data_IF_477919359606
#
_entry.id   IF_477919359606
#
_cell.length_a   1.000
_cell.length_b   1.000
_cell.length_c   1.000
_cell.angle_alpha   90.00
_cell.angle_beta   90.00
_cell.angle_gamma   90.00
#
_symmetry.space_group_name_H-M   'P 1'
#
loop_
_entity.id
_entity.type
_entity.pdbx_description
1 polymer ?
#
# COMPACT_ATOMS: atom_id res chain seq x y z
N UNK A 1 -8.29 43.77 -35.57
CA UNK A 1 -8.48 42.47 -36.39
C UNK A 1 -9.30 41.37 -35.32
N UNK A 2 -10.69 41.34 -35.11
CA UNK A 2 -11.83 41.06 -35.81
C UNK A 2 -11.63 39.71 -36.26
N UNK A 3 -12.97 38.54 -35.77
CA UNK A 3 -13.36 37.40 -35.89
C UNK A 3 -12.96 36.39 -35.96
N UNK A 4 -13.73 35.27 -35.36
CA UNK A 4 -15.39 35.48 -35.15
C UNK A 4 -15.45 34.00 -34.44
N UNK A 5 -16.25 34.04 -33.30
CA UNK A 5 -17.05 32.65 -32.47
C UNK A 5 -17.65 31.95 -33.86
N UNK A 6 -18.06 30.35 -33.57
CA UNK A 6 -18.79 29.85 -33.23
C UNK A 6 -18.92 28.52 -32.74
N UNK A 7 -20.20 28.61 -32.60
CA UNK A 7 -20.97 27.41 -31.79
C UNK A 7 -21.53 25.97 -32.70
N UNK A 8 -21.09 25.05 -32.05
CA UNK A 8 -22.71 24.41 -32.52
C UNK A 8 -22.79 23.47 -31.43
N UNK A 9 -24.39 23.50 -31.28
CA UNK A 9 -25.89 22.54 -29.93
C UNK A 9 -25.55 21.36 -31.32
N UNK A 10 -26.41 20.79 -30.15
CA UNK A 10 -27.99 20.02 -30.32
C UNK A 10 -26.73 18.57 -31.01
N UNK A 11 -27.53 17.46 -30.62
CA UNK A 11 -28.82 16.75 -30.05
C UNK A 11 -28.86 15.67 -29.39
N UNK A 12 -29.97 15.33 -28.35
CA UNK A 12 -30.69 14.70 -28.07
C UNK A 12 -31.07 13.52 -28.61
N UNK A 13 -31.25 12.20 -28.40
CA UNK A 13 -32.45 11.73 -28.88
C UNK A 13 -32.86 11.05 -28.14
N UNK A 14 -33.66 10.51 -27.35
CA UNK A 14 -34.17 9.59 -26.52
C UNK A 14 -35.07 8.30 -27.15
N UNK A 15 -34.92 7.38 -27.62
CA UNK A 15 -36.13 6.43 -27.81
C UNK A 15 -36.18 5.08 -26.84
N UNK A 16 -37.33 5.31 -26.44
CA UNK A 16 -38.60 4.01 -25.25
C UNK A 16 -39.28 3.69 -26.88
N UNK A 17 -39.77 2.07 -26.56
CA UNK A 17 -40.18 1.83 -27.95
C UNK A 17 -40.66 0.59 -26.57
N UNK A 18 -41.74 0.78 -26.01
CA UNK A 18 -42.85 -0.45 -25.58
C UNK A 18 -43.11 -1.44 -26.24
N UNK A 19 -43.66 -2.79 -25.59
CA UNK A 19 -45.04 -3.85 -25.55
C UNK A 19 -44.27 -4.77 -26.26
N UNK A 20 -45.03 -5.89 -26.44
CA UNK A 20 -46.19 -6.35 -26.17
C UNK A 20 -45.86 -7.68 -25.24
N UNK A 21 -47.53 -8.07 -24.86
CA UNK A 21 -48.08 -8.88 -23.96
C UNK A 21 -48.79 -9.98 -25.23
N UNK A 22 -48.53 -11.09 -24.93
CA UNK A 22 -49.60 -12.57 -25.71
C UNK A 22 -49.63 -13.47 -24.65
N UNK A 23 -50.96 -13.32 -24.14
CA UNK A 23 -51.66 -14.20 -23.71
C UNK A 23 -52.43 -15.39 -24.36
N UNK A 24 -52.43 -16.42 -24.06
CA UNK A 24 -53.40 -17.47 -24.85
C UNK A 24 -52.45 -18.94 -24.91
N UNK A 25 -52.86 -20.31 -24.31
CA UNK A 25 -54.21 -20.59 -23.64
C UNK A 25 -54.20 -22.42 -23.68
N UNK A 26 -54.35 -22.88 -22.59
CA UNK A 26 -54.42 -24.23 -22.63
C UNK A 26 -54.50 -26.13 -22.66
N UNK A 27 -54.65 -25.82 -21.88
CA UNK A 27 -54.61 -27.70 -21.17
C UNK A 27 -53.47 -28.91 -21.89
N UNK A 28 -52.82 -29.93 -21.24
CA UNK A 28 -54.00 -31.00 -20.29
C UNK A 28 -52.79 -31.77 -19.77
N UNK A 29 -53.12 -32.63 -18.68
CA UNK A 29 -52.15 -33.33 -17.86
C UNK A 29 -51.58 -34.39 -18.42
N UNK A 30 -50.32 -34.85 -17.71
CA UNK A 30 -50.21 -35.99 -16.98
C UNK A 30 -48.77 -35.49 -15.67
N UNK A 31 -49.39 -36.14 -14.40
CA UNK A 31 -48.59 -36.49 -13.30
C UNK A 31 -47.29 -37.42 -13.54
N UNK A 32 -46.16 -36.55 -13.38
CA UNK A 32 -45.55 -37.77 -12.75
C UNK A 32 -44.37 -37.22 -11.84
N UNK A 33 -44.46 -38.19 -10.63
CA UNK A 33 -43.72 -37.99 -9.13
C UNK A 33 -42.41 -37.38 -9.32
N UNK A 34 -41.83 -36.94 -8.09
CA UNK A 34 -41.42 -36.32 -7.17
C UNK A 34 -40.27 -36.67 -7.12
N UNK A 35 -38.98 -35.78 -7.37
CA UNK A 35 -37.62 -36.03 -6.17
C UNK A 35 -37.62 -34.17 -5.95
N UNK A 36 -37.97 -34.34 -4.72
CA UNK A 36 -37.26 -32.54 -4.14
C UNK A 36 -35.73 -33.01 -3.55
N UNK A 37 -35.35 -32.46 -4.54
CA UNK A 37 -33.62 -32.29 -4.07
C UNK A 37 -33.53 -31.01 -3.35
N UNK A 38 -34.17 -30.74 -2.05
CA UNK A 38 -33.26 -30.14 -1.08
C UNK A 38 -31.99 -29.76 -1.15
N UNK A 39 -31.65 -29.24 -1.93
CA UNK A 39 -29.82 -28.75 -2.30
C UNK A 39 -30.05 -27.37 -0.91
N UNK A 40 -29.76 -27.93 -0.20
CA UNK A 40 -28.99 -26.89 0.70
C UNK A 40 -27.94 -25.85 0.31
N UNK A 41 -28.10 -25.31 -0.34
CA UNK A 41 -27.26 -24.08 -0.65
C UNK A 41 -26.28 -23.85 0.59
N UNK A 42 -25.24 -24.94 1.07
CA UNK A 42 -23.99 -24.68 1.04
C UNK A 42 -23.56 -23.54 0.71
N UNK A 43 -23.11 -22.05 1.29
CA UNK A 43 -22.60 -20.79 0.92
C UNK A 43 -20.70 -21.30 0.54
N UNK A 44 -20.52 -22.28 0.17
CA UNK A 44 -18.93 -22.56 -0.64
C UNK A 44 -18.81 -21.63 -1.55
N UNK A 45 -17.86 -20.79 -0.93
CA UNK A 45 -17.18 -19.66 -1.97
C UNK A 45 -16.96 -20.22 -3.11
N UNK A 46 -17.42 -19.76 -4.26
CA UNK A 46 -16.84 -20.10 -5.59
C UNK A 46 -15.20 -20.48 -6.20
N UNK A 47 -14.50 -19.73 -5.27
CA UNK A 47 -13.34 -19.58 -4.78
C UNK A 47 -12.24 -21.01 -5.14
N UNK A 48 -11.90 -21.13 -6.61
CA UNK A 48 -11.05 -22.27 -7.61
C UNK A 48 -10.04 -22.34 -7.06
N UNK A 49 -9.63 -23.16 -6.07
CA UNK A 49 -8.30 -23.11 -5.92
C UNK A 49 -7.10 -23.91 -6.58
N UNK A 50 -7.47 -24.57 -7.52
CA UNK A 50 -6.86 -25.26 -8.61
C UNK A 50 -6.22 -24.26 -9.53
N UNK A 51 -6.44 -23.06 -9.52
CA UNK A 51 -6.32 -21.69 -10.21
C UNK A 51 -4.54 -21.03 -9.88
N UNK A 52 -3.81 -20.83 -10.96
CA UNK A 52 -2.39 -19.92 -10.79
C UNK A 52 -3.07 -18.75 -9.68
N UNK A 53 -1.60 -18.84 -8.71
CA UNK A 53 -1.74 -17.48 -7.94
C UNK A 53 -0.94 -16.50 -8.84
N UNK A 54 -1.43 -15.45 -8.59
CA UNK A 54 -0.83 -14.17 -9.42
C UNK A 54 -0.35 -13.57 -7.95
N UNK A 55 0.93 -13.32 -8.53
CA UNK A 55 2.47 -12.90 -7.36
C UNK A 55 2.23 -11.37 -7.92
N UNK A 56 1.99 -10.70 -6.76
CA UNK A 56 1.85 -9.24 -7.05
C UNK A 56 3.02 -8.76 -6.03
N UNK A 57 3.96 -8.09 -6.84
CA UNK A 57 5.34 -7.61 -6.01
C UNK A 57 5.25 -5.96 -6.57
N UNK A 58 6.25 -5.36 -5.62
CA UNK A 58 6.89 -4.22 -5.59
C UNK A 58 8.18 -3.81 -6.90
N UNK A 59 8.30 -2.19 -7.13
CA UNK A 59 9.13 -2.27 -7.95
C UNK A 59 10.56 -1.91 -6.99
N UNK A 60 12.34 -2.03 -7.43
CA UNK A 60 12.83 -2.36 -6.64
C UNK A 60 13.56 -1.14 -6.01
N UNK A 61 12.99 -0.26 -6.38
CA UNK A 61 13.10 0.57 -5.07
C UNK A 61 12.47 0.96 -3.87
N UNK A 62 11.17 0.13 -3.93
CA UNK A 62 10.52 -0.11 -2.96
C UNK A 62 10.89 -0.42 -1.64
N UNK A 63 10.94 0.25 -0.64
CA UNK A 63 11.53 0.01 1.08
C UNK A 63 10.51 -1.57 1.60
N UNK A 64 8.88 -0.99 1.08
CA UNK A 64 8.25 -1.77 1.58
C UNK A 64 8.86 -3.83 0.71
N UNK A 65 9.21 -3.71 -0.26
CA UNK A 65 9.53 -4.56 -0.87
C UNK A 65 10.96 -5.33 -0.67
N UNK A 66 11.96 -4.23 -0.01
CA UNK A 66 12.78 -4.76 0.46
C UNK A 66 13.16 -5.40 2.13
N UNK A 67 11.73 -5.02 2.55
CA UNK A 67 11.50 -5.23 4.07
C UNK A 67 10.96 -6.40 4.03
N UNK A 68 10.15 -6.78 3.16
CA UNK A 68 8.98 -8.05 2.65
C UNK A 68 9.90 -8.89 2.32
N UNK A 69 10.84 -9.28 1.35
CA UNK A 69 11.84 -10.09 1.12
C UNK A 69 13.00 -11.02 2.31
N UNK A 70 13.56 -9.46 2.95
CA UNK A 70 14.20 -9.75 4.12
C UNK A 70 13.40 -10.56 5.54
N UNK A 71 12.51 -9.84 5.51
CA UNK A 71 11.55 -10.83 6.40
C UNK A 71 11.10 -12.16 6.26
N UNK A 72 10.22 -12.52 5.40
CA UNK A 72 10.39 -13.90 4.58
C UNK A 72 11.41 -14.63 4.17
N UNK A 73 12.74 -14.06 4.27
CA UNK A 73 13.75 -15.23 3.76
C UNK A 73 13.95 -15.11 2.14
N UNK A 74 13.03 -14.47 1.61
CA UNK A 74 13.18 -14.11 0.15
C UNK A 74 14.48 -13.72 -0.63
N UNK A 75 14.95 -13.15 0.26
CA UNK A 75 16.41 -12.32 0.09
C UNK A 75 17.13 -13.09 0.51
N UNK A 76 17.78 -14.18 -0.70
CA UNK A 76 19.26 -14.67 -0.31
C UNK A 76 20.69 -14.35 -0.52
N UNK A 77 21.55 -14.76 1.03
CA UNK A 77 22.58 -14.01 0.89
C UNK A 77 23.84 -15.08 0.24
N UNK A 78 24.30 -14.36 -0.83
CA UNK A 78 25.77 -15.22 -1.48
C UNK A 78 26.96 -15.32 -0.91
N UNK A 79 27.61 -16.43 -1.42
CA UNK A 79 28.97 -16.52 -0.73
C UNK A 79 29.90 -15.60 -0.49
N UNK A 80 29.75 -14.27 -1.53
CA UNK A 80 30.58 -13.02 -1.28
C UNK A 80 29.82 -12.05 -0.76
N UNK A 81 28.87 -12.77 -0.01
CA UNK A 81 27.92 -11.60 1.00
C UNK A 81 26.80 -10.76 0.57
N UNK A 82 26.69 -10.95 -1.15
CA UNK A 82 25.98 -9.86 -1.88
C UNK A 82 24.45 -10.31 -1.52
N UNK A 83 23.53 -9.99 -1.41
CA UNK A 83 22.00 -9.94 -1.16
C UNK A 83 21.74 -10.24 -2.26
N UNK A 84 20.81 -11.37 -2.67
CA UNK A 84 19.96 -11.34 -4.10
C UNK A 84 18.60 -11.42 -3.48
N UNK A 85 17.62 -10.84 -4.39
CA UNK A 85 16.40 -11.13 -4.11
C UNK A 85 16.05 -12.59 -5.14
N UNK A 86 15.50 -13.14 -5.20
CA UNK A 86 14.56 -14.30 -5.17
C UNK A 86 13.42 -14.38 -6.17
N UNK A 87 12.50 -13.49 -6.05
CA UNK A 87 11.33 -12.92 -6.24
C UNK A 87 11.32 -13.23 -7.40
N UNK A 88 10.18 -14.64 -7.82
CA UNK A 88 10.17 -14.84 -9.55
C UNK A 88 10.28 -13.42 -10.23
N UNK A 89 10.62 -14.11 -11.55
CA UNK A 89 10.66 -12.80 -12.36
C UNK A 89 8.81 -12.79 -12.96
N UNK A 90 7.92 -14.15 -12.90
CA UNK A 90 6.67 -13.64 -13.09
C UNK A 90 5.80 -12.94 -12.25
N UNK A 91 6.48 -12.46 -11.59
CA UNK A 91 5.56 -11.63 -9.96
C UNK A 91 5.10 -10.19 -10.96
N UNK A 92 4.17 -9.85 -11.05
CA UNK A 92 3.42 -8.80 -11.78
C UNK A 92 4.34 -7.29 -10.57
N UNK A 93 4.88 -6.50 -11.20
CA UNK A 93 5.39 -5.04 -10.36
C UNK A 93 4.45 -4.17 -10.54
N UNK A 94 3.57 -3.98 -9.03
CA UNK A 94 3.47 -2.33 -8.98
C UNK A 94 4.47 -1.25 -8.60
N UNK A 95 4.12 -0.41 -8.97
CA UNK A 95 5.17 0.71 -8.60
C UNK A 95 4.72 1.90 -7.15
N UNK A 96 3.64 1.44 -6.56
CA UNK A 96 3.47 2.41 -5.50
C UNK A 96 2.25 1.72 -4.71
N UNK A 97 2.04 1.76 -3.57
CA UNK A 97 1.00 1.15 -2.40
C UNK A 97 -0.56 0.94 -2.86
N UNK A 98 -1.15 2.23 -3.58
CA UNK A 98 -2.53 2.26 -4.38
C UNK A 98 -2.54 1.28 -5.25
N UNK A 99 -1.65 0.82 -5.88
CA UNK A 99 -1.45 0.22 -7.01
C UNK A 99 -1.54 -1.61 -6.63
N UNK A 100 -0.85 -1.55 -5.61
CA UNK A 100 -0.98 -3.08 -5.13
C UNK A 100 -1.62 -3.27 -4.78
N UNK A 101 -2.80 -2.59 -4.00
CA UNK A 101 -3.92 -2.38 -3.30
C UNK A 101 -5.14 -2.92 -4.34
N UNK A 102 -4.86 -1.99 -5.73
CA UNK A 102 -6.28 -1.84 -6.82
C UNK A 102 -5.72 -3.40 -7.17
N UNK A 103 -4.57 -3.70 -7.51
CA UNK A 103 -4.20 -5.39 -8.64
C UNK A 103 -4.75 -6.51 -7.80
N UNK A 104 -4.29 -6.11 -6.66
CA UNK A 104 -4.84 -7.37 -5.65
C UNK A 104 -6.21 -7.79 -5.34
N UNK A 105 -7.49 -6.43 -4.90
CA UNK A 105 -8.68 -6.44 -5.05
C UNK A 105 -9.13 -6.93 -6.24
N UNK A 106 -8.56 -6.47 -7.64
CA UNK A 106 -9.15 -6.52 -9.16
C UNK A 106 -9.06 -8.32 -9.34
N UNK A 107 -8.31 -8.46 -8.90
CA UNK A 107 -8.12 -10.42 -9.90
C UNK A 107 -7.85 -11.27 -8.11
N UNK A 108 -8.69 -12.35 -8.37
CA UNK A 108 -9.24 -13.06 -7.22
C UNK A 108 -8.41 -14.34 -6.62
N UNK A 109 -7.51 -14.58 -7.60
CA UNK A 109 -6.17 -15.33 -7.30
C UNK A 109 -4.92 -14.49 -6.95
N UNK A 110 -5.05 -13.10 -6.95
CA UNK A 110 -4.05 -12.30 -6.85
C UNK A 110 -3.70 -12.48 -4.69
N UNK A 111 -1.87 -12.62 -4.59
CA UNK A 111 -1.60 -12.36 -3.59
C UNK A 111 -0.65 -11.54 -3.76
N UNK A 112 -0.53 -10.10 -2.46
CA UNK A 112 0.29 -8.93 -2.55
C UNK A 112 0.52 -8.75 -1.50
N UNK A 113 1.66 -7.20 -0.75
CA UNK A 113 1.83 -7.01 0.11
C UNK A 113 1.70 -5.52 0.40
N UNK A 114 1.67 -5.20 1.51
CA UNK A 114 1.16 -3.58 1.44
C UNK A 114 1.61 -3.02 3.46
N UNK A 115 1.84 -1.89 3.41
CA UNK A 115 2.33 -1.26 4.88
C UNK A 115 1.19 -1.84 5.44
N UNK A 116 0.41 -1.85 7.00
CA UNK A 116 -0.19 -2.22 7.96
C UNK A 116 -1.44 -0.90 7.73
N UNK A 117 -0.49 0.14 7.87
CA UNK A 117 -1.31 0.98 8.12
C UNK A 117 -1.83 1.95 6.72
N UNK A 118 -1.62 0.67 5.62
CA UNK A 118 -2.19 1.31 4.36
C UNK A 118 -3.71 0.24 4.23
N UNK A 119 -3.69 -0.89 4.70
CA UNK A 119 -4.47 -1.80 4.97
C UNK A 119 -6.24 -1.27 4.82
N UNK A 120 -6.84 -1.47 3.72
CA UNK A 120 -7.82 -0.94 3.53
C UNK A 120 -9.02 -1.96 3.42
N UNK A 121 -10.66 -1.78 3.53
CA UNK A 121 -11.50 -2.68 2.76
C UNK A 121 -11.51 -3.24 2.01
N UNK A 122 -10.76 -2.83 0.95
CA UNK A 122 -11.07 -3.52 -0.60
C UNK A 122 -10.23 -5.10 -0.91
N UNK A 123 -9.14 -5.12 -0.19
CA UNK A 123 -8.73 -6.33 0.35
C UNK A 123 -8.60 -7.24 1.37
N UNK A 124 -8.15 -8.14 1.68
CA UNK A 124 -8.16 -9.29 3.41
C UNK A 124 -6.59 -9.51 3.09
N UNK A 125 -6.22 -9.12 4.48
CA UNK A 125 -4.98 -10.00 4.88
C UNK A 125 -4.97 -10.75 5.73
N UNK A 126 -3.82 -11.44 5.24
CA UNK A 126 -3.87 -13.35 6.45
C UNK A 126 -2.90 -12.92 7.63
N UNK A 127 -3.18 -13.76 8.38
CA UNK A 127 -2.67 -14.20 9.25
C UNK A 127 -1.13 -14.82 8.77
N UNK A 128 -0.01 -14.82 9.41
CA UNK A 128 1.00 -15.23 9.65
C UNK A 128 1.26 -15.98 10.59
N UNK A 129 1.79 -17.48 10.02
CA UNK A 129 2.03 -18.37 11.37
C UNK A 129 1.27 -18.24 12.69
N UNK A 130 -0.26 -17.93 12.46
CA UNK A 130 -0.89 -18.05 13.63
C UNK A 130 -1.21 -16.76 13.78
N UNK A 131 -0.53 -15.33 13.78
CA UNK A 131 -0.33 -14.08 14.00
C UNK A 131 -1.46 -13.33 12.92
N UNK A 132 -1.95 -12.57 13.68
CA UNK A 132 -2.41 -11.19 13.20
C UNK A 132 -1.24 -10.68 12.13
N UNK A 133 -1.44 -9.72 11.72
CA UNK A 133 -0.38 -8.97 10.72
C UNK A 133 -0.85 -7.42 11.99
N UNK A 134 0.46 -7.27 12.90
CA UNK A 134 0.66 -6.73 13.38
C UNK A 134 2.01 -6.04 13.84
N UNK A 135 2.41 -5.29 13.95
CA UNK A 135 3.60 -4.08 14.13
C UNK A 135 4.37 -5.05 14.81
N UNK A 136 4.63 -6.13 15.82
CA UNK A 136 5.18 -6.22 16.34
C UNK A 136 6.46 -7.80 16.35
N UNK A 137 5.42 -7.89 15.18
CA UNK A 137 5.82 -9.60 14.61
C UNK A 137 6.77 -9.25 12.99
N UNK A 138 6.30 -8.10 12.49
CA UNK A 138 6.82 -7.75 10.76
C UNK A 138 6.79 -5.99 10.83
N UNK A 139 7.82 -5.69 11.70
CA UNK A 139 7.98 -4.16 11.67
C UNK A 139 9.08 -3.83 11.34
N UNK A 140 9.08 -2.71 10.83
CA UNK A 140 9.83 -1.84 9.92
C UNK A 140 9.89 -0.38 10.22
N UNK A 141 10.88 0.89 10.72
CA UNK A 141 11.08 2.02 10.69
C UNK A 141 10.42 2.24 9.47
N UNK A 142 9.41 3.44 9.47
CA UNK A 142 9.47 4.66 8.75
C UNK A 142 10.75 5.78 9.17
N UNK A 143 11.35 6.11 8.14
CA UNK A 143 12.56 6.90 8.36
C UNK A 143 11.99 8.46 7.51
N UNK A 144 12.07 9.55 8.12
CA UNK A 144 13.00 10.83 7.37
C UNK A 144 13.84 10.52 7.43
N UNK A 145 14.66 11.86 6.32
CA UNK A 145 15.56 11.75 6.60
C UNK A 145 16.10 13.16 5.39
N UNK A 146 17.49 13.66 6.14
CA UNK A 146 17.49 14.84 5.19
C UNK A 146 19.10 15.87 5.25
N UNK A 147 19.46 16.50 4.06
CA UNK A 147 20.82 16.72 3.89
C UNK A 147 20.94 16.93 5.44
N UNK A 148 22.67 17.07 6.00
CA UNK A 148 23.66 16.40 7.04
C UNK A 148 23.88 18.50 7.16
N UNK A 149 23.46 19.51 6.07
CA UNK A 149 24.08 20.59 6.08
C UNK A 149 22.74 21.08 5.73
N UNK A 150 21.35 20.58 6.08
CA UNK A 150 20.02 21.32 5.91
C UNK A 150 19.79 22.84 6.53
N UNK A 151 19.64 23.35 5.74
CA UNK A 151 19.26 25.19 5.48
C UNK A 151 17.76 25.67 5.76
N UNK A 152 16.60 24.69 5.29
CA UNK A 152 15.71 25.10 5.02
C UNK A 152 14.86 25.33 6.94
N UNK A 153 14.56 26.16 7.15
CA UNK A 153 13.48 26.20 8.33
C UNK A 153 12.56 25.64 8.47
N UNK A 154 11.93 25.88 7.89
CA UNK A 154 10.07 24.95 7.25
C UNK A 154 10.61 23.33 7.51
N UNK A 155 11.07 22.75 6.77
CA UNK A 155 11.68 21.62 6.84
C UNK A 155 12.19 21.23 8.49
N UNK A 156 13.31 21.90 9.27
CA UNK A 156 13.95 21.54 10.40
C UNK A 156 12.60 21.84 11.39
N UNK A 157 11.59 22.88 11.28
CA UNK A 157 10.21 23.01 12.19
C UNK A 157 8.93 22.51 11.84
N UNK A 158 9.17 21.35 10.93
CA UNK A 158 8.66 20.48 10.56
C UNK A 158 8.77 19.47 10.96
N UNK A 159 9.82 19.14 10.99
CA UNK A 159 10.51 17.63 11.37
C UNK A 159 10.23 17.31 13.17
N UNK A 160 10.65 19.43 13.99
CA UNK A 160 10.19 19.04 15.13
C UNK A 160 8.98 19.02 15.48
N UNK A 161 7.92 19.39 14.71
CA UNK A 161 6.51 19.02 14.53
C UNK A 161 5.92 17.67 15.02
N UNK A 162 6.77 16.88 13.34
CA UNK A 162 6.94 15.41 13.72
C UNK A 162 7.23 14.30 14.93
N UNK A 163 8.38 15.13 15.43
CA UNK A 163 8.58 14.80 16.74
C UNK A 163 8.44 15.02 18.02
N UNK A 164 6.89 15.56 18.10
CA UNK A 164 6.85 16.54 18.98
C UNK A 164 5.61 15.44 19.88
N UNK A 165 5.28 15.53 21.26
CA UNK A 165 3.75 14.82 21.52
C UNK A 165 2.61 14.92 20.43
N UNK A 166 1.87 15.98 19.84
CA UNK A 166 1.25 16.35 19.33
C UNK A 166 1.04 15.51 17.82
N UNK A 167 2.54 15.39 17.09
CA UNK A 167 3.07 14.88 15.74
C UNK A 167 3.24 12.84 16.34
N UNK A 168 3.49 12.66 17.21
CA UNK A 168 2.84 11.89 17.22
C UNK A 168 2.19 10.53 17.89
N UNK A 169 0.95 11.90 17.99
CA UNK A 169 -0.51 11.68 18.66
C UNK A 169 -0.84 11.13 17.26
N UNK A 170 -0.64 11.55 16.29
CA UNK A 170 -1.32 11.39 14.88
C UNK A 170 -0.75 10.00 14.39
N UNK A 171 0.59 9.83 14.49
CA UNK A 171 0.92 8.49 14.38
C UNK A 171 0.08 7.50 14.95
N UNK A 172 0.36 7.58 16.03
CA UNK A 172 -0.26 6.53 16.75
C UNK A 172 -1.81 5.79 16.68
N UNK A 173 -2.79 7.21 16.06
CA UNK A 173 -4.20 7.62 15.73
C UNK A 173 -4.42 6.90 14.14
N UNK A 174 -3.23 7.04 13.20
CA UNK A 174 -2.84 6.53 12.05
C UNK A 174 -2.59 5.02 11.82
N UNK A 175 -2.79 4.21 13.47
CA UNK A 175 -2.18 2.79 13.88
C UNK A 175 -0.98 2.49 13.23
N UNK A 176 0.06 3.07 13.40
CA UNK A 176 1.26 3.15 13.75
C UNK A 176 2.01 3.13 15.01
N UNK A 177 3.25 2.90 14.88
CA UNK A 177 3.74 2.42 16.41
C UNK A 177 4.46 3.95 16.98
N UNK A 178 3.94 4.78 17.57
CA UNK A 178 5.26 6.15 17.68
C UNK A 178 6.17 5.75 18.50
N UNK A 179 7.08 6.76 18.27
CA UNK A 179 8.01 7.05 18.74
C UNK A 179 8.14 7.61 20.63
N UNK A 180 8.24 7.07 21.55
CA UNK A 180 8.27 7.24 22.85
C UNK A 180 9.10 8.58 23.09
N UNK A 181 8.90 9.14 24.40
CA UNK A 181 9.70 9.69 25.09
C UNK A 181 10.27 11.35 24.07
N UNK A 182 9.37 11.92 23.83
CA UNK A 182 8.85 13.18 23.12
C UNK A 182 8.26 14.22 23.87
N UNK A 183 8.69 15.53 23.42
CA UNK A 183 8.27 16.85 24.30
C UNK A 183 6.91 17.42 22.97
N UNK A 184 6.19 18.14 23.64
CA UNK A 184 5.61 19.16 23.44
C UNK A 184 5.80 20.02 21.81
N UNK A 185 5.45 20.20 21.11
CA UNK A 185 6.19 21.00 19.97
C UNK A 185 6.26 22.56 20.68
N UNK A 186 7.31 22.83 20.35
CA UNK A 186 7.50 24.66 20.66
C UNK A 186 8.08 24.97 19.20
N UNK A 187 8.17 24.79 18.24
CA UNK A 187 8.76 25.35 17.37
C UNK A 187 8.25 26.99 16.80
N UNK A 188 9.55 27.53 15.91
CA UNK A 188 9.19 28.92 15.46
C UNK A 188 8.15 29.67 14.53
N UNK A 189 7.50 28.10 14.09
CA UNK A 189 6.53 28.45 12.23
C UNK A 189 7.27 29.49 11.85
N UNK A 190 8.26 29.09 11.04
CA UNK A 190 9.06 30.12 10.04
C UNK A 190 7.69 30.01 8.61
N UNK A 191 8.18 31.06 7.64
CA UNK A 191 7.50 30.67 6.65
C UNK A 191 8.26 30.21 5.51
N UNK A 192 7.66 29.90 4.79
CA UNK A 192 8.44 29.53 3.78
C UNK A 192 8.23 28.21 2.82
N UNK A 193 8.61 27.36 1.55
CA UNK A 193 8.40 26.36 1.31
C UNK A 193 9.38 25.10 1.94
N UNK A 194 8.70 23.68 1.78
CA UNK A 194 9.28 22.96 1.79
C UNK A 194 9.31 21.69 0.66
N UNK A 195 9.65 20.91 0.44
CA UNK A 195 9.41 19.68 -0.46
C UNK A 195 9.88 18.29 0.17
N UNK A 196 8.42 17.56 0.50
CA UNK A 196 8.59 16.64 1.06
C UNK A 196 8.50 15.78 0.08
N UNK A 197 9.40 14.39 -0.08
CA UNK A 197 8.99 13.14 -1.22
C UNK A 197 9.67 11.75 -0.97
N UNK A 198 8.79 11.01 -1.04
CA UNK A 198 9.99 9.46 -1.65
C UNK A 198 8.40 8.31 -1.14
N UNK A 199 8.42 7.49 0.05
CA UNK A 199 7.83 6.42 0.08
C UNK A 199 6.44 6.51 0.13
N UNK A 200 5.94 5.70 -1.12
CA UNK A 200 4.22 5.89 -1.14
C UNK A 200 3.23 5.09 0.07
N UNK A 201 4.05 4.25 1.09
CA UNK A 201 3.77 3.69 2.03
C UNK A 201 3.81 4.89 3.28
N UNK A 202 4.53 5.50 3.20
CA UNK A 202 5.13 6.96 4.42
C UNK A 202 3.98 7.92 4.02
N UNK A 203 3.31 7.85 2.54
CA UNK A 203 2.95 9.47 1.98
C UNK A 203 1.63 9.13 3.13
N UNK A 204 0.75 8.34 3.16
CA UNK A 204 -0.85 8.50 3.99
C UNK A 204 -0.65 9.14 5.74
N UNK A 205 0.31 8.72 5.70
CA UNK A 205 0.92 9.36 7.39
C UNK A 205 1.45 10.81 7.27
N UNK A 206 2.37 10.89 6.44
CA UNK A 206 3.09 12.20 5.99
C UNK A 206 1.76 13.12 5.65
N UNK A 207 0.87 12.98 4.80
CA UNK A 207 -0.29 13.77 4.59
C UNK A 207 -1.23 14.24 6.06
N UNK A 208 -1.35 13.29 6.94
CA UNK A 208 -1.63 14.07 8.15
C UNK A 208 -1.44 14.64 9.26
N UNK A 209 0.31 14.68 8.84
CA UNK A 209 1.14 15.23 9.62
C UNK A 209 1.14 16.87 8.79
N UNK A 210 1.54 16.71 7.84
CA UNK A 210 1.26 17.77 6.89
C UNK A 210 0.07 18.95 6.98
N UNK A 211 -1.14 18.14 7.49
CA UNK A 211 -2.71 18.91 7.54
C UNK A 211 -2.87 19.13 8.40
N UNK A 212 -2.37 18.61 9.77
CA UNK A 212 -1.74 19.12 11.08
C UNK A 212 -1.09 20.16 11.14
N UNK A 213 -0.05 20.17 10.44
CA UNK A 213 1.13 21.05 10.73
C UNK A 213 0.48 22.67 10.51
N UNK A 214 -0.07 22.43 8.97
CA UNK A 214 -0.52 23.54 8.57
C UNK A 214 -1.73 24.02 9.24
N UNK A 215 -2.35 23.35 10.57
CA UNK A 215 -2.86 24.55 11.48
C UNK A 215 -2.65 24.91 12.17
N UNK A 216 -1.14 24.16 12.70
CA UNK A 216 -0.13 25.05 13.95
C UNK A 216 0.45 26.38 13.18
N UNK A 217 1.02 26.10 11.73
CA UNK A 217 2.01 26.70 11.03
C UNK A 217 1.32 27.18 9.46
N UNK A 218 0.68 27.96 9.60
CA UNK A 218 -0.57 28.30 8.46
C UNK A 218 0.50 28.85 6.98
N UNK A 219 1.97 29.56 7.52
CA UNK A 219 2.58 30.11 6.83
C UNK A 219 3.81 29.18 6.20
N UNK A 220 3.78 27.83 6.34
CA UNK A 220 4.83 27.10 5.61
C UNK A 220 3.67 26.45 4.31
N UNK A 221 4.31 26.45 3.38
CA UNK A 221 4.08 25.56 2.25
C UNK A 221 5.07 24.22 1.89
N UNK A 222 3.74 23.14 2.55
CA UNK A 222 4.84 21.96 2.42
C UNK A 222 4.18 21.36 1.37
N UNK A 223 4.76 21.16 -0.27
CA UNK A 223 4.62 19.74 -0.80
C UNK A 223 4.79 18.22 -0.64
N UNK A 224 4.28 17.49 -0.86
CA UNK A 224 4.23 16.03 -0.65
C UNK A 224 4.51 15.37 -2.28
N UNK A 225 5.15 14.83 -2.61
CA UNK A 225 5.75 14.24 -3.73
C UNK A 225 6.13 12.57 -3.26
N UNK A 226 4.97 11.71 -3.89
CA UNK A 226 5.04 10.33 -3.66
C UNK A 226 5.32 9.68 -4.91
N UNK A 227 6.82 8.87 -4.10
CA UNK A 227 7.75 8.11 -4.98
C UNK A 227 7.80 6.50 -3.88
N UNK A 228 9.06 6.06 -4.66
CA UNK A 228 9.48 5.22 -3.41
C UNK A 228 10.72 5.13 -2.86
N UNK A 229 11.28 4.85 -1.55
CA UNK A 229 12.09 5.02 -1.21
C UNK A 229 13.15 5.11 -1.61
N UNK A 230 13.69 4.12 -2.34
CA UNK A 230 15.42 5.13 -2.93
C UNK A 230 14.87 6.00 -3.75
N UNK A 231 14.28 6.39 -4.37
CA UNK A 231 13.74 7.88 -5.20
C UNK A 231 13.45 9.26 -4.30
N UNK A 232 13.31 8.62 -2.90
CA UNK A 232 13.05 9.52 -1.80
C UNK A 232 14.37 9.79 -1.82
N UNK A 233 15.47 9.22 -1.37
CA UNK A 233 16.89 9.23 -0.67
C UNK A 233 17.62 9.71 -1.62
N UNK A 234 17.80 9.46 -2.85
CA UNK A 234 18.20 10.27 -3.72
C UNK A 234 17.92 11.81 -4.26
N UNK A 235 16.76 11.87 -4.20
CA UNK A 235 16.27 12.94 -5.08
C UNK A 235 16.86 14.03 -3.24
N UNK A 236 16.94 13.87 -2.14
CA UNK A 236 16.88 14.69 -0.73
C UNK A 236 18.39 14.75 -1.23
N UNK A 237 19.34 13.66 -1.46
CA UNK A 237 21.02 13.69 -1.52
C UNK A 237 21.15 15.04 -2.81
N UNK A 238 20.32 14.77 -3.86
CA UNK A 238 20.83 15.75 -5.01
C UNK A 238 20.04 17.23 -4.49
N UNK A 239 19.06 17.12 -3.50
CA UNK A 239 18.26 18.63 -2.94
C UNK A 239 17.79 19.04 -3.61
N UNK A 240 16.71 18.30 -4.45
CA UNK A 240 14.82 18.28 -4.98
C UNK A 240 14.32 18.46 -4.00
N UNK A 241 14.42 17.20 -3.18
CA UNK A 241 13.99 17.40 -1.69
C UNK A 241 14.85 17.78 -0.24
N UNK A 242 13.51 18.45 0.33
CA UNK A 242 13.91 18.73 1.46
C UNK A 242 14.46 17.58 2.52
N UNK A 243 12.85 16.91 2.68
CA UNK A 243 13.12 15.97 3.20
C UNK A 243 12.60 15.11 2.77
N UNK A 244 13.83 13.70 2.78
CA UNK A 244 13.02 12.29 2.08
C UNK A 244 12.39 11.26 2.55
N UNK A 245 11.18 10.34 2.12
CA UNK A 245 10.71 9.50 3.14
C UNK A 245 10.85 8.32 2.58
N UNK A 246 11.64 7.09 3.72
CA UNK A 246 12.06 5.91 3.26
C UNK A 246 11.01 5.00 4.49
N UNK A 247 10.53 3.88 3.56
CA UNK A 247 9.93 2.99 4.65
C UNK A 247 10.77 1.54 5.07
N UNK A 248 12.08 1.99 5.25
CA UNK A 248 13.31 1.00 5.65
C UNK A 248 14.01 1.71 6.10
N UNK A 249 15.32 1.22 6.83
CA UNK A 249 16.27 1.82 7.08
C UNK A 249 17.40 2.21 5.77
N UNK A 250 18.14 3.28 6.15
CA UNK A 250 19.24 3.84 4.96
C UNK A 250 20.10 3.01 4.64
N UNK A 251 20.68 3.02 3.10
CA UNK A 251 22.07 2.03 2.56
C UNK A 251 22.57 2.68 3.55
N UNK A 252 23.76 2.33 3.10
CA UNK A 252 25.23 2.56 4.14
C UNK A 252 25.49 4.07 2.87
N UNK A 253 25.34 3.86 1.33
CA UNK A 253 25.88 5.04 0.91
C UNK A 253 24.61 6.44 1.15
N UNK A 254 23.36 6.29 1.46
CA UNK A 254 22.31 7.05 1.80
C UNK A 254 23.07 7.76 3.21
N UNK A 255 23.38 6.83 4.07
CA UNK A 255 23.57 7.36 5.69
C UNK A 255 24.56 8.09 5.35
N UNK A 256 25.81 8.04 4.49
CA UNK A 256 27.02 8.41 4.38
C UNK A 256 26.74 9.96 3.89
N UNK A 257 25.76 10.40 3.10
CA UNK A 257 25.31 11.68 2.84
C UNK A 257 23.87 12.58 4.11
N UNK A 258 22.62 11.44 4.41
CA UNK A 258 21.99 12.12 5.17
C UNK A 258 21.79 11.29 6.71
N UNK A 259 21.06 12.23 7.05
CA UNK A 259 20.96 12.31 8.80
C UNK A 259 19.40 11.86 8.46
N UNK A 260 19.38 10.43 8.89
CA UNK A 260 17.85 9.50 9.08
C UNK A 260 17.26 9.89 10.73
N UNK A 261 15.93 10.11 10.63
CA UNK A 261 14.95 10.00 11.89
C UNK A 261 13.76 8.96 11.91
N UNK A 262 14.04 8.44 12.51
CA UNK A 262 12.82 7.45 12.99
C UNK A 262 11.90 8.09 13.30
N UNK A 263 10.50 8.38 12.42
CA UNK A 263 9.12 8.57 12.98
C UNK A 263 8.00 8.01 13.47
N UNK A 264 8.20 6.08 13.37
CA UNK A 264 7.43 5.81 13.16
C UNK A 264 7.86 4.30 13.35
N UNK A 265 7.07 3.16 13.70
CA UNK A 265 7.59 1.21 13.17
C UNK A 265 6.00 1.41 12.52
N UNK A 266 5.97 0.56 11.37
CA UNK A 266 4.92 0.53 10.49
C UNK A 266 5.06 -1.54 10.02
N UNK A 267 4.20 -2.18 10.48
CA UNK A 267 4.15 -3.44 10.27
C UNK A 267 4.07 -3.97 8.96
N UNK A 268 4.01 -5.30 8.14
CA UNK A 268 3.68 -5.29 6.59
C UNK A 268 2.59 -6.77 6.82
N UNK A 269 1.80 -6.32 6.04
CA UNK A 269 0.30 -7.08 6.11
C UNK A 269 0.71 -7.79 4.65
N UNK A 270 0.46 -9.38 4.65
CA UNK A 270 0.28 -10.10 3.25
C UNK A 270 -0.98 -10.06 2.74
N UNK A 271 -1.59 -9.56 1.92
CA UNK A 271 -3.15 -9.34 1.58
C UNK A 271 -3.43 -10.27 0.19
N UNK A 272 -4.79 -10.86 0.16
CA UNK A 272 -5.61 -11.19 -0.64
C UNK A 272 -6.45 -10.68 -1.22
N UNK A 273 -7.17 -11.33 -2.09
CA UNK A 273 -8.25 -10.50 -2.70
C UNK A 273 -9.58 -11.21 -1.64
N UNK A 274 -10.80 -9.96 -1.52
CA UNK A 274 -11.50 -10.64 -0.34
C UNK A 274 -12.27 -12.10 -0.93
N UNK A 275 -12.07 -12.73 -2.15
CA UNK A 275 -12.71 -14.01 -2.69
C UNK A 275 -11.73 -15.16 -1.91
N UNK A 276 -10.32 -14.88 -2.04
CA UNK A 276 -9.81 -16.09 -1.40
C UNK A 276 -10.00 -16.49 0.10
N UNK A 277 -10.07 -18.14 -0.05
CA UNK A 277 -10.96 -18.79 0.74
C UNK A 277 -9.64 -18.64 2.15
N UNK A 278 -8.13 -18.59 1.66
CA UNK A 278 -7.23 -18.14 2.83
C UNK A 278 -7.28 -17.31 4.18
N UNK A 279 -7.15 -17.79 4.83
CA UNK A 279 -7.62 -17.00 6.00
C UNK A 279 -5.69 -16.94 6.94
N UNK A 280 -4.77 -17.35 6.35
CA UNK A 280 -3.54 -17.72 7.32
C UNK A 280 -2.45 -18.22 6.19
N UNK A 281 -1.17 -18.19 6.39
CA UNK A 281 -0.44 -18.56 5.80
C UNK A 281 0.76 -18.66 7.05
N UNK A 282 1.65 -19.73 6.61
CA UNK A 282 3.41 -19.91 7.24
C UNK A 282 4.12 -18.80 6.50
N UNK A 283 5.18 -18.18 7.22
CA UNK A 283 5.78 -17.76 6.40
C UNK A 283 7.17 -18.33 5.05
N UNK A 284 6.97 -19.65 5.64
CA UNK A 284 7.80 -21.05 4.72
C UNK A 284 6.74 -20.89 3.56
N UNK A 285 5.10 -20.68 3.16
CA UNK A 285 4.37 -20.25 2.42
C UNK A 285 4.28 -19.71 1.39
N UNK A 286 4.84 -18.16 2.19
CA UNK A 286 5.03 -17.23 1.41
C UNK A 286 6.15 -16.89 0.84
N UNK A 287 6.90 -17.21 1.40
CA UNK A 287 9.05 -17.33 1.08
C UNK A 287 8.07 -18.43 -0.65
N UNK A 288 7.54 -19.77 -0.30
CA UNK A 288 7.48 -20.46 -1.71
C UNK A 288 6.69 -19.35 -2.62
N UNK A 289 5.75 -19.05 -2.20
CA UNK A 289 4.85 -18.51 -3.56
C UNK A 289 5.91 -17.78 -3.98
N UNK A 290 6.69 -16.87 -3.42
CA UNK A 290 7.29 -15.70 -3.72
C UNK A 290 8.39 -16.04 -4.95
N UNK A 291 9.08 -16.93 -4.07
CA UNK A 291 10.26 -17.54 -5.01
C UNK A 291 9.82 -18.39 -6.62
N UNK A 292 8.55 -18.81 -6.69
CA UNK A 292 7.47 -19.55 -7.27
C UNK A 292 7.97 -20.98 -7.36
N UNK A 293 8.38 -21.96 -6.54
CA UNK A 293 8.41 -22.83 -5.94
C UNK A 293 6.62 -23.39 -5.69
N UNK A 294 5.47 -22.61 -5.85
CA UNK A 294 4.36 -22.98 -5.35
C UNK A 294 3.92 -21.85 -6.32
N UNK A 295 2.69 -22.60 -6.89
CA UNK A 295 1.81 -22.36 -7.88
C UNK A 295 0.57 -21.61 -8.48
N UNK A 296 -0.16 -22.69 -7.68
CA UNK A 296 -1.48 -23.06 -7.40
C UNK A 296 -2.42 -22.93 -5.73
N UNK A 297 -3.21 -22.37 -5.40
CA UNK A 297 -3.70 -21.97 -4.44
C UNK A 297 -4.13 -23.63 -3.86
N UNK A 298 -4.19 -24.51 -4.27
CA UNK A 298 -4.25 -25.74 -3.84
C UNK A 298 -3.01 -26.54 -3.23
N UNK A 299 -2.26 -25.96 -3.76
CA UNK A 299 -0.42 -26.45 -3.10
C UNK A 299 -0.25 -25.64 -1.62
N UNK A 300 -0.65 -24.73 -1.38
CA UNK A 300 -0.97 -23.97 -0.60
C UNK A 300 -1.77 -24.73 0.85
N UNK A 301 -2.15 -25.44 0.40
CA UNK A 301 -2.95 -26.27 1.61
C UNK A 301 -2.31 -27.32 2.68
#
# INVERSE_FOLDING_TARGET
MKFRKLMAVALVAAMAATMAVGCGGSSSDKSAEGSTNNSSADGGSDFDTSNDITIVSREDGSGTRGAFIELFGIEEKQSDGTKVDMTTTDAQITNNTSVMLTTVAGDEYAIGYVSLGSLNDSVKALKIDGAEATADNVSRPFNIAVKKDLDNEVAKDFMAYIMSTEGQEIVSNEKYIPVSDVEAYAGSKPSGKCVVGGSSSVSPLMEKLIEAYKKVNPNADIELQTSDSTTGMTSTIEGSYDIGMASRELKDDEASELEATVIATDGIAVIVNKANTADELSADQVKSIYVGDVTTWDEVS
#
